data_IF_691334774715
#
_entry.id   IF_691334774715
#
_cell.length_a   1.000
_cell.length_b   1.000
_cell.length_c   1.000
_cell.angle_alpha   90.00
_cell.angle_beta   90.00
_cell.angle_gamma   90.00
#
_symmetry.space_group_name_H-M   'P 1'
#
loop_
_entity.id
_entity.type
_entity.pdbx_description
1 polymer ?
#
# COMPACT_ATOMS: atom_id res chain seq x y z
N UNK A 1 -1.37 -14.33 24.29
CA UNK A 1 -1.94 -14.40 25.71
C UNK A 1 -3.58 -15.15 25.98
N UNK A 2 -2.84 -15.77 26.66
CA UNK A 2 -3.77 -17.12 27.16
C UNK A 2 -4.41 -16.76 28.83
N UNK A 3 -5.42 -16.51 28.79
CA UNK A 3 -5.80 -15.59 30.05
C UNK A 3 -6.42 -16.75 31.19
N UNK A 4 -6.06 -17.33 32.05
CA UNK A 4 -7.01 -18.07 33.48
C UNK A 4 -7.26 -17.72 34.50
N UNK A 5 -8.35 -16.83 34.54
CA UNK A 5 -8.43 -16.18 35.86
C UNK A 5 -8.08 -14.80 36.35
N UNK A 6 -7.36 -14.57 37.08
CA UNK A 6 -6.10 -13.28 37.26
C UNK A 6 -5.37 -13.36 36.52
N UNK A 7 -4.53 -14.40 35.63
CA UNK A 7 -3.45 -14.61 35.59
C UNK A 7 -3.44 -14.81 33.89
N UNK A 8 -2.68 -13.83 33.09
CA UNK A 8 -2.58 -14.06 31.88
C UNK A 8 -0.96 -14.23 31.48
N UNK A 9 -1.09 -15.71 30.70
CA UNK A 9 0.13 -16.08 30.39
C UNK A 9 0.38 -15.11 28.74
N UNK A 10 1.39 -14.63 28.87
CA UNK A 10 2.24 -13.60 27.96
C UNK A 10 3.86 -14.18 27.31
N UNK A 11 3.75 -14.96 26.51
CA UNK A 11 4.75 -15.61 26.06
C UNK A 11 6.42 -15.24 26.08
N UNK A 12 6.35 -13.95 25.76
CA UNK A 12 7.40 -13.21 25.86
C UNK A 12 7.34 -11.78 26.84
N UNK A 13 8.14 -11.89 27.77
CA UNK A 13 7.20 -10.52 29.29
C UNK A 13 8.37 -9.06 28.07
N UNK A 14 9.24 -9.39 27.64
CA UNK A 14 9.72 -8.36 26.77
C UNK A 14 8.59 -7.80 25.68
N UNK A 15 7.99 -8.35 25.29
CA UNK A 15 7.09 -7.96 24.19
C UNK A 15 6.24 -7.31 24.93
N UNK A 16 5.59 -7.66 25.75
CA UNK A 16 4.36 -7.08 26.75
C UNK A 16 4.69 -5.87 27.43
N UNK A 17 6.24 -5.96 27.72
CA UNK A 17 6.27 -4.59 27.91
C UNK A 17 6.64 -3.32 27.15
N UNK A 18 7.13 -3.99 26.10
CA UNK A 18 6.95 -3.10 24.62
C UNK A 18 5.82 -2.52 24.15
N UNK A 19 4.59 -3.60 24.32
CA UNK A 19 3.20 -3.25 24.19
C UNK A 19 2.66 -2.23 25.01
N UNK A 20 3.28 -2.36 26.13
CA UNK A 20 2.24 -1.87 27.29
C UNK A 20 3.25 -0.48 26.96
N UNK A 21 3.70 0.05 26.71
CA UNK A 21 4.92 1.46 26.90
C UNK A 21 4.23 1.93 25.04
N UNK A 22 3.44 1.45 24.59
CA UNK A 22 2.86 2.01 23.20
C UNK A 22 1.21 1.97 23.57
N UNK A 23 0.81 1.11 24.70
CA UNK A 23 -0.84 1.30 25.08
C UNK A 23 -1.47 3.09 25.27
N UNK A 24 -2.66 3.06 24.78
CA UNK A 24 -3.16 4.17 24.91
C UNK A 24 -4.37 3.86 26.17
N UNK A 25 -4.63 4.89 27.37
CA UNK A 25 -5.67 4.48 28.16
C UNK A 25 -6.87 5.32 27.58
N UNK A 26 -8.22 4.61 27.59
CA UNK A 26 -9.00 4.96 27.06
C UNK A 26 -10.44 4.69 28.34
N UNK A 27 -10.88 6.30 28.81
CA UNK A 27 -11.81 6.15 29.60
C UNK A 27 -13.74 6.19 28.96
N UNK A 28 -14.00 4.98 28.95
CA UNK A 28 -15.68 5.21 28.54
C UNK A 28 -16.41 4.88 30.07
N UNK A 29 -17.02 6.15 30.38
CA UNK A 29 -17.99 6.52 31.28
C UNK A 29 -17.96 5.80 32.52
N UNK A 30 -17.71 4.37 32.77
CA UNK A 30 -17.59 3.33 33.65
C UNK A 30 -15.92 2.63 33.41
N UNK A 31 -15.88 2.47 32.49
CA UNK A 31 -14.74 1.72 32.03
C UNK A 31 -13.17 1.90 31.99
N UNK A 32 -12.22 1.58 32.96
CA UNK A 32 -11.28 2.07 32.26
C UNK A 32 -10.18 1.00 31.26
N UNK A 33 -10.42 1.28 29.91
CA UNK A 33 -9.99 0.26 28.77
C UNK A 33 -8.60 0.53 28.21
N UNK A 34 -7.24 -0.10 28.35
CA UNK A 34 -5.90 0.07 28.24
C UNK A 34 -6.07 -0.51 26.63
N UNK A 35 -5.81 0.03 25.75
CA UNK A 35 -5.54 0.05 24.47
C UNK A 35 -4.16 -0.70 24.36
N UNK A 36 -3.87 -2.20 24.65
CA UNK A 36 -2.53 -2.61 24.64
C UNK A 36 -1.68 -2.42 22.99
N UNK A 37 -2.83 -2.11 22.29
CA UNK A 37 -1.87 -1.52 21.03
C UNK A 37 -3.01 -0.35 20.77
N UNK A 38 -2.20 0.97 20.85
CA UNK A 38 -2.04 2.07 19.69
C UNK A 38 -1.67 2.01 18.62
N UNK A 39 -2.30 2.40 17.31
CA UNK A 39 -1.58 2.57 16.22
C UNK A 39 -1.06 3.86 16.01
N UNK A 40 0.29 3.82 15.39
CA UNK A 40 0.60 4.98 15.24
C UNK A 40 -0.25 6.42 14.33
N UNK A 41 -1.12 5.71 13.78
CA UNK A 41 -2.05 5.86 13.02
C UNK A 41 -3.18 6.46 13.83
N UNK A 42 -3.77 6.47 14.75
CA UNK A 42 -4.46 7.10 15.50
C UNK A 42 -4.36 8.34 16.30
N UNK A 43 -5.25 9.43 16.48
CA UNK A 43 -5.14 10.71 16.59
C UNK A 43 -4.59 11.58 16.59
N UNK A 44 -3.69 12.24 17.00
CA UNK A 44 -2.31 12.68 16.27
C UNK A 44 -1.41 12.46 14.92
N UNK A 45 -1.31 10.96 15.17
CA UNK A 45 -0.25 10.44 13.98
C UNK A 45 -0.81 10.97 12.53
N UNK A 46 -1.87 10.31 12.79
CA UNK A 46 -2.92 10.54 11.53
C UNK A 46 -3.12 11.58 11.00
N UNK A 47 -3.24 12.74 11.37
CA UNK A 47 -3.26 13.89 11.06
C UNK A 47 -1.48 14.61 10.49
N UNK A 48 -0.41 14.05 11.20
CA UNK A 48 0.94 14.11 10.83
C UNK A 48 0.97 13.50 9.41
N UNK A 49 0.81 12.19 9.46
CA UNK A 49 0.55 11.04 8.02
C UNK A 49 -0.06 12.03 7.05
N UNK A 50 -1.11 12.65 6.84
CA UNK A 50 -2.27 13.28 6.10
C UNK A 50 -1.27 14.48 6.10
N UNK A 51 -0.77 15.55 6.53
CA UNK A 51 -0.20 16.29 6.34
C UNK A 51 1.28 16.62 5.43
N UNK A 52 2.33 15.38 6.18
CA UNK A 52 3.26 14.97 5.33
C UNK A 52 2.23 14.54 3.87
N UNK A 53 1.40 13.73 3.63
CA UNK A 53 0.95 13.11 2.42
C UNK A 53 0.49 14.49 1.39
N UNK A 54 -0.14 15.46 2.33
CA UNK A 54 -0.39 16.24 1.11
C UNK A 54 0.74 17.20 0.85
N UNK A 55 1.74 17.87 1.32
CA UNK A 55 2.76 18.33 1.59
C UNK A 55 3.62 17.51 0.38
N UNK A 56 4.40 16.62 0.84
CA UNK A 56 5.43 15.65 -0.28
C UNK A 56 4.36 15.42 -1.93
N UNK A 57 3.06 14.91 -1.46
CA UNK A 57 2.14 14.41 -2.25
C UNK A 57 2.19 15.94 -3.84
N UNK A 58 1.87 16.80 -2.67
CA UNK A 58 1.53 17.95 -3.77
C UNK A 58 3.05 18.46 -4.55
N UNK A 59 4.31 18.59 -3.51
CA UNK A 59 5.47 18.76 -4.53
C UNK A 59 5.49 17.81 -5.79
N UNK A 60 5.47 16.48 -5.47
CA UNK A 60 6.14 15.28 -6.31
C UNK A 60 5.04 15.80 -7.45
N UNK A 61 3.57 16.06 -7.03
CA UNK A 61 2.81 15.97 -8.20
C UNK A 61 2.97 16.91 -9.28
N UNK A 62 3.45 18.47 -8.78
CA UNK A 62 4.25 18.93 -9.53
C UNK A 62 5.00 18.96 -10.39
N UNK A 63 6.34 18.21 -9.90
CA UNK A 63 7.36 18.02 -10.30
C UNK A 63 6.94 16.66 -11.33
N UNK A 64 5.95 15.80 -11.55
CA UNK A 64 5.83 14.57 -12.29
C UNK A 64 4.92 15.15 -13.35
N UNK A 65 4.42 16.50 -13.37
CA UNK A 65 3.40 16.81 -14.20
C UNK A 65 3.60 16.94 -14.90
N UNK A 66 4.59 17.46 -16.12
CA UNK A 66 4.86 17.75 -17.40
C UNK A 66 5.48 16.02 -18.11
N UNK A 67 6.28 15.17 -17.18
CA UNK A 67 6.22 13.84 -17.47
C UNK A 67 4.97 13.00 -17.95
N UNK A 68 4.08 13.04 -16.54
CA UNK A 68 3.20 12.84 -16.74
C UNK A 68 2.05 13.17 -18.19
N UNK A 69 1.87 14.32 -18.34
CA UNK A 69 1.27 15.53 -19.75
C UNK A 69 2.27 14.36 -21.14
N UNK A 70 3.57 14.11 -20.83
CA UNK A 70 4.38 13.00 -22.13
C UNK A 70 3.88 11.95 -21.88
N UNK A 71 3.91 11.25 -20.93
CA UNK A 71 3.13 10.00 -20.96
C UNK A 71 1.95 10.02 -21.84
N UNK A 72 0.89 11.10 -21.21
CA UNK A 72 -0.21 11.01 -21.68
C UNK A 72 -0.43 10.73 -23.18
N UNK A 73 0.46 11.77 -23.82
CA UNK A 73 0.97 11.88 -25.71
C UNK A 73 0.80 10.51 -25.92
N UNK A 74 2.15 9.79 -25.40
CA UNK A 74 2.24 8.74 -25.79
C UNK A 74 1.71 7.74 -25.98
N UNK A 75 0.81 7.44 -25.01
CA UNK A 75 -0.48 6.29 -24.82
C UNK A 75 -1.36 6.58 -26.40
N UNK A 76 -1.49 8.30 -26.15
CA UNK A 76 -2.77 8.67 -27.10
C UNK A 76 -2.55 7.96 -28.49
N UNK A 77 -0.77 8.40 -28.95
CA UNK A 77 -0.46 8.01 -30.08
C UNK A 77 0.06 6.31 -30.66
N UNK A 78 -0.14 6.00 -29.38
CA UNK A 78 0.18 4.63 -29.76
C UNK A 78 -0.93 3.44 -29.33
N UNK A 79 -1.99 3.52 -29.11
CA UNK A 79 -3.26 2.95 -28.30
C UNK A 79 -4.64 4.21 -28.62
N UNK A 80 -5.52 3.49 -29.18
CA UNK A 80 -6.77 4.72 -28.86
C UNK A 80 -7.76 3.93 -27.71
N UNK A 81 -8.49 5.29 -27.33
CA UNK A 81 -9.17 4.97 -25.97
C UNK A 81 -8.72 5.80 -24.86
N UNK A 82 -9.03 6.34 -23.30
CA UNK A 82 -8.70 7.11 -22.61
C UNK A 82 -7.41 6.76 -21.97
N UNK A 83 -6.86 7.99 -21.76
CA UNK A 83 -5.49 8.14 -21.30
C UNK A 83 -5.19 7.29 -19.67
N UNK A 84 -6.10 7.64 -18.53
CA UNK A 84 -6.31 7.01 -17.57
C UNK A 84 -7.50 6.23 -17.60
N UNK A 85 -7.02 5.04 -16.43
CA UNK A 85 -7.50 3.57 -15.95
C UNK A 85 -7.97 3.44 -14.58
N UNK A 86 -8.98 3.47 -13.57
CA UNK A 86 -9.42 3.20 -12.72
C UNK A 86 -9.57 2.05 -12.27
N UNK A 87 -8.89 1.59 -11.46
CA UNK A 87 -9.02 0.00 -10.23
C UNK A 87 -9.52 0.07 -9.39
N UNK A 88 -10.59 -1.18 -9.33
CA UNK A 88 -11.19 -1.17 -7.75
C UNK A 88 -10.12 -2.35 -6.95
N UNK A 89 -9.52 -1.50 -5.74
CA UNK A 89 -8.87 -2.09 -4.45
C UNK A 89 -9.46 -1.44 -3.10
N UNK A 90 -9.19 -2.68 -2.35
CA UNK A 90 -9.47 -2.33 -0.99
C UNK A 90 -8.55 -1.06 -0.10
N UNK A 91 -8.63 -0.14 0.56
CA UNK A 91 -8.63 0.73 1.15
C UNK A 91 -8.65 0.86 2.63
N UNK A 92 -8.44 1.84 3.25
CA UNK A 92 -8.86 2.07 4.59
C UNK A 92 -9.70 1.46 5.22
N UNK A 93 -9.75 0.11 6.15
CA UNK A 93 -10.79 -0.65 6.95
C UNK A 93 -11.87 -1.37 5.80
N UNK A 94 -10.65 -2.08 4.97
CA UNK A 94 -11.56 -2.86 3.79
C UNK A 94 -12.38 -2.07 2.98
N UNK A 95 -12.39 -0.73 2.86
CA UNK A 95 -13.49 -0.07 2.32
C UNK A 95 -12.70 -0.26 0.53
N UNK A 96 -13.85 0.04 -0.42
CA UNK A 96 -13.43 -0.13 -1.85
C UNK A 96 -13.19 1.21 -2.00
N UNK A 97 -11.81 1.40 -2.76
CA UNK A 97 -11.46 2.51 -3.51
C UNK A 97 -10.96 2.53 -4.92
N UNK A 98 -11.03 3.65 -5.64
CA UNK A 98 -10.90 3.87 -7.00
C UNK A 98 -9.65 4.18 -7.34
N UNK A 99 -8.17 2.98 -7.54
CA UNK A 99 -7.26 3.55 -7.71
C UNK A 99 -6.43 4.24 -9.13
N UNK A 100 -6.24 5.07 -9.36
CA UNK A 100 -6.18 5.96 -10.70
C UNK A 100 -4.48 5.14 -11.53
N UNK A 101 -4.92 4.79 -12.43
CA UNK A 101 -3.24 4.33 -13.26
C UNK A 101 -3.66 4.96 -15.07
N UNK A 102 -2.11 4.93 -15.54
CA UNK A 102 -2.09 5.20 -17.10
C UNK A 102 -2.64 3.41 -17.44
N UNK A 103 -3.13 4.11 -18.77
CA UNK A 103 -3.58 2.65 -19.67
C UNK A 103 -2.15 2.34 -19.94
N UNK A 104 -1.68 0.83 -19.71
CA UNK A 104 -1.22 -0.03 -20.17
C UNK A 104 -1.19 -1.30 -21.26
N UNK A 105 -2.84 -1.55 -20.84
CA UNK A 105 -3.45 -2.90 -21.77
C UNK A 105 -4.31 -2.12 -22.56
N UNK A 106 -4.84 -3.11 -23.34
CA UNK A 106 -5.66 -2.29 -24.64
C UNK A 106 -7.22 -2.84 -24.02
N UNK A 107 -7.40 -3.81 -23.26
CA UNK A 107 -8.70 -4.75 -22.77
C UNK A 107 -8.57 -3.94 -21.07
N UNK A 108 -10.25 -2.92 -20.79
CA UNK A 108 -9.47 -3.14 -19.49
C UNK A 108 -10.78 -3.74 -18.41
N UNK A 109 -10.06 -4.24 -17.83
CA UNK A 109 -10.48 -5.22 -16.93
C UNK A 109 -10.89 -4.51 -15.52
N UNK A 110 -11.96 -4.28 -15.39
CA UNK A 110 -12.72 -3.47 -14.11
C UNK A 110 -14.34 -4.19 -13.55
N UNK A 111 -14.01 -5.88 -14.19
CA UNK A 111 -15.11 -7.04 -13.79
C UNK A 111 -14.47 -7.69 -12.47
N UNK A 112 -15.42 -8.22 -11.51
CA UNK A 112 -15.73 -8.70 -10.27
C UNK A 112 -14.40 -9.58 -10.34
N UNK A 113 -13.99 -10.39 -11.27
CA UNK A 113 -13.28 -11.21 -11.74
C UNK A 113 -11.74 -10.65 -12.32
N UNK A 114 -11.05 -10.13 -11.67
CA UNK A 114 -9.71 -9.66 -12.38
C UNK A 114 -9.03 -10.55 -12.54
N UNK A 115 -8.45 -10.35 -13.51
CA UNK A 115 -6.75 -11.78 -13.84
C UNK A 115 -5.69 -11.05 -13.42
N UNK A 116 -4.64 -11.46 -12.60
CA UNK A 116 -3.40 -10.92 -12.35
C UNK A 116 -2.84 -11.06 -13.52
N UNK A 117 -2.38 -10.00 -14.13
CA UNK A 117 -1.08 -9.60 -15.95
C UNK A 117 -0.07 -10.57 -15.21
N UNK A 118 0.16 -11.22 -16.41
CA UNK A 118 1.46 -12.19 -15.91
C UNK A 118 2.22 -11.46 -17.19
N UNK A 119 3.17 -12.18 -16.66
CA UNK A 119 4.97 -12.38 -17.34
C UNK A 119 4.39 -12.39 -19.16
N UNK A 120 4.49 -11.41 -20.13
CA UNK A 120 4.35 -11.36 -21.62
C UNK A 120 2.85 -11.67 -21.42
N UNK A 121 1.65 -10.81 -21.28
CA UNK A 121 0.62 -10.83 -21.12
C UNK A 121 0.08 -10.37 -22.39
N UNK A 122 -0.55 -10.65 -23.27
CA UNK A 122 -0.70 -10.15 -25.24
C UNK A 122 -1.58 -9.07 -25.08
N UNK A 123 -2.39 -8.44 -23.96
CA UNK A 123 -3.54 -6.94 -23.91
C UNK A 123 -1.84 -6.21 -23.19
N UNK A 124 -0.58 -6.22 -23.08
CA UNK A 124 0.03 -5.13 -22.63
C UNK A 124 0.34 -4.72 -24.17
N UNK A 125 0.26 -3.03 -24.05
CA UNK A 125 0.71 -2.76 -25.54
C UNK A 125 2.73 -2.76 -25.38
N UNK A 126 3.16 -2.38 -26.45
CA UNK A 126 4.56 -2.26 -26.27
C UNK A 126 4.89 -0.63 -25.35
N UNK A 127 4.10 0.04 -25.79
CA UNK A 127 4.75 1.02 -24.36
C UNK A 127 3.93 1.08 -23.39
N UNK A 128 2.96 0.48 -23.02
CA UNK A 128 2.32 0.00 -21.82
C UNK A 128 3.51 -0.68 -20.94
N UNK A 129 4.21 -1.48 -21.64
CA UNK A 129 5.06 -2.85 -20.97
C UNK A 129 6.49 -1.65 -20.86
N UNK A 130 6.80 -1.10 -21.23
CA UNK A 130 7.61 0.29 -20.95
C UNK A 130 7.29 0.98 -19.63
N UNK A 131 5.86 1.53 -19.59
CA UNK A 131 5.37 1.94 -18.35
C UNK A 131 5.52 1.08 -17.22
N UNK A 132 4.99 -0.20 -16.96
CA UNK A 132 4.98 -1.17 -15.78
C UNK A 132 6.42 -1.74 -15.62
N UNK A 133 7.32 -1.89 -16.88
CA UNK A 133 8.79 -2.00 -15.99
C UNK A 133 8.84 -0.84 -15.07
N UNK A 134 9.05 0.21 -15.76
CA UNK A 134 9.29 1.75 -14.80
C UNK A 134 8.56 2.21 -13.78
N UNK A 135 7.49 1.51 -13.76
CA UNK A 135 6.06 1.79 -12.66
C UNK A 135 5.55 2.94 -12.87
N UNK A 136 6.04 3.70 -14.63
CA UNK A 136 5.54 5.00 -14.93
C UNK A 136 3.70 4.89 -14.76
N UNK A 137 3.04 3.91 -14.81
CA UNK A 137 2.03 3.47 -15.02
C UNK A 137 1.31 3.55 -14.29
N UNK A 138 1.75 3.94 -12.56
CA UNK A 138 1.49 4.52 -11.07
C UNK A 138 1.45 5.65 -10.98
N UNK A 139 1.99 6.83 -11.56
CA UNK A 139 2.34 8.37 -11.10
C UNK A 139 0.68 8.62 -11.30
N UNK A 140 -0.37 8.05 -12.03
CA UNK A 140 -2.00 8.91 -11.53
C UNK A 140 -1.91 8.14 -10.11
N UNK A 141 -1.82 7.61 -9.35
CA UNK A 141 -2.25 7.47 -7.91
C UNK A 141 -1.57 8.31 -6.78
N UNK A 142 -0.66 9.33 -7.15
CA UNK A 142 -0.60 10.83 -6.41
C UNK A 142 -2.07 11.59 -6.47
N UNK A 143 -2.64 11.45 -7.60
CA UNK A 143 -4.16 12.33 -7.66
C UNK A 143 -4.80 11.27 -6.40
N UNK A 144 -4.90 10.18 -6.04
CA UNK A 144 -5.46 9.35 -4.79
C UNK A 144 -4.91 9.69 -3.61
N UNK A 145 -3.75 10.35 -3.17
CA UNK A 145 -2.87 10.52 -2.36
C UNK A 145 -3.68 12.33 -1.95
N UNK A 146 -3.32 13.10 -3.38
CA UNK A 146 -4.15 14.06 -2.71
C UNK A 146 -5.86 13.97 -2.35
N UNK A 147 -6.27 13.27 -2.76
CA UNK A 147 -7.76 12.60 -2.92
C UNK A 147 -7.64 12.24 -1.15
N UNK A 148 -6.81 11.60 -0.47
CA UNK A 148 -7.34 11.18 0.68
C UNK A 148 -7.25 9.75 0.47
N UNK A 149 -7.67 8.77 -0.79
CA UNK A 149 -8.17 7.32 0.01
C UNK A 149 -6.76 6.70 -0.19
N UNK A 150 -5.44 7.29 -0.50
CA UNK A 150 -3.82 6.26 0.02
C UNK A 150 -3.45 7.72 0.34
N UNK A 151 -1.97 7.02 0.81
CA UNK A 151 -0.84 7.43 1.08
C UNK A 151 0.01 6.89 0.39
N UNK A 152 1.01 8.60 0.30
CA UNK A 152 2.52 7.91 -0.10
C UNK A 152 3.44 6.38 -0.02
N UNK A 153 3.16 6.25 1.37
CA UNK A 153 3.90 5.30 2.04
C UNK A 153 2.79 4.19 2.64
N UNK A 154 2.91 2.92 2.24
CA UNK A 154 1.94 2.19 3.23
C UNK A 154 2.03 0.73 2.45
N UNK A 155 0.88 -0.11 3.02
CA UNK A 155 0.81 -1.12 2.55
C UNK A 155 0.39 -1.54 1.15
N UNK A 156 0.64 -1.83 0.51
CA UNK A 156 0.27 -1.85 -1.47
C UNK A 156 -0.82 -2.61 -1.53
N UNK A 157 -1.83 -1.88 -2.58
CA UNK A 157 -3.29 -2.43 -2.43
C UNK A 157 -2.90 -3.58 -3.43
N UNK A 158 -4.13 -4.53 -3.03
CA UNK A 158 -4.19 -5.47 -3.94
C UNK A 158 -5.54 -5.61 -4.64
N UNK A 159 -5.59 -6.51 -5.68
CA UNK A 159 -6.96 -6.64 -6.30
C UNK A 159 -8.11 -7.49 -5.47
N UNK A 160 -9.08 -7.09 -5.64
CA UNK A 160 -10.39 -7.68 -4.50
C UNK A 160 -10.07 -8.75 -4.31
N UNK A 161 -9.89 -9.82 -5.66
CA UNK A 161 -10.09 -10.85 -5.94
C UNK A 161 -8.87 -11.50 -5.36
N UNK A 162 -7.91 -11.23 -5.00
CA UNK A 162 -6.45 -11.89 -4.43
C UNK A 162 -6.72 -11.53 -3.24
N UNK A 163 -7.04 -10.81 -2.69
CA UNK A 163 -7.32 -10.67 -1.24
C UNK A 163 -8.25 -11.37 -0.82
N UNK A 164 -9.11 -11.71 -1.15
CA UNK A 164 -10.08 -12.85 -0.63
C UNK A 164 -9.45 -14.30 -0.79
N UNK A 165 -8.89 -14.67 -1.47
CA UNK A 165 -7.49 -15.66 -1.79
C UNK A 165 -6.98 -15.85 -0.38
N UNK A 166 -5.87 -14.43 -0.36
CA UNK A 166 -5.00 -14.48 0.90
C UNK A 166 -5.19 -15.04 2.21
N UNK A 167 -6.78 -14.13 2.56
CA UNK A 167 -6.97 -13.43 3.91
C UNK A 167 -7.21 -15.02 4.23
N UNK A 168 -7.79 -16.26 3.94
CA UNK A 168 -7.69 -17.20 4.30
C UNK A 168 -6.55 -18.24 4.67
N UNK A 169 -5.61 -17.84 3.93
CA UNK A 169 -4.03 -18.78 4.09
C UNK A 169 -2.91 -18.02 4.71
N UNK A 170 -2.92 -17.00 4.68
CA UNK A 170 -2.07 -15.94 5.45
C UNK A 170 -2.91 -15.39 6.75
N UNK A 171 -1.99 -15.99 7.97
CA UNK A 171 -2.23 -15.12 9.42
C UNK A 171 -2.21 -13.62 9.00
N UNK A 172 -3.08 -12.96 10.06
CA UNK A 172 -3.41 -11.30 10.27
C UNK A 172 -3.10 -10.47 8.70
N UNK A 173 -3.65 -11.33 7.85
CA UNK A 173 -3.31 -10.22 6.44
C UNK A 173 -4.18 -9.48 6.72
N UNK A 174 -5.82 -9.37 7.02
CA UNK A 174 -6.55 -8.12 7.62
C UNK A 174 -5.76 -6.91 8.10
N UNK A 175 -4.50 -7.47 9.47
CA UNK A 175 -3.71 -6.00 9.44
C UNK A 175 -3.62 -4.45 8.78
N UNK A 176 -3.12 -4.88 7.21
CA UNK A 176 -2.70 -4.52 6.13
C UNK A 176 -3.86 -3.28 6.18
N UNK A 177 -4.92 -3.50 6.79
CA UNK A 177 -6.14 -2.59 5.97
C UNK A 177 -6.54 -1.58 6.77
N UNK A 178 -5.73 -1.49 7.99
CA UNK A 178 -6.01 -0.51 9.46
C UNK A 178 -5.39 0.62 8.91
N UNK A 179 -4.67 1.05 7.94
CA UNK A 179 -4.03 2.61 7.48
C UNK A 179 -4.23 2.28 6.05
N UNK A 180 -4.21 3.28 5.65
CA UNK A 180 -4.15 3.77 3.99
C UNK A 180 -3.11 3.31 3.18
N UNK A 181 -3.86 2.38 2.31
CA UNK A 181 -3.10 1.98 1.32
C UNK A 181 -1.78 3.05 0.49
N UNK A 182 -0.73 2.28 0.35
CA UNK A 182 0.54 3.35 -0.13
C UNK A 182 1.17 3.15 -1.70
N UNK A 183 1.31 4.03 -2.49
CA UNK A 183 2.13 3.65 -3.85
C UNK A 183 3.53 3.43 -3.87
N UNK A 184 4.08 3.29 -2.16
CA UNK A 184 5.35 2.69 -1.80
C UNK A 184 5.16 2.33 -0.32
N UNK A 185 5.98 1.36 -0.09
CA UNK A 185 6.04 0.57 1.16
C UNK A 185 6.93 -0.18 1.39
N UNK A 186 7.21 -0.71 2.75
CA UNK A 186 8.71 -1.19 3.68
C UNK A 186 8.26 -2.32 2.47
N UNK A 187 7.89 -3.54 2.35
CA UNK A 187 7.62 -4.76 1.64
C UNK A 187 8.17 -4.59 0.20
N UNK A 188 7.65 -3.47 -0.54
CA UNK A 188 7.92 -2.99 -1.87
C UNK A 188 10.09 -2.53 -1.67
N UNK A 189 10.72 -2.00 -0.99
CA UNK A 189 11.91 -1.40 -0.73
C UNK A 189 12.29 -2.78 -0.64
N UNK A 190 11.74 -3.54 0.32
CA UNK A 190 12.73 -4.97 0.75
C UNK A 190 12.30 -6.20 -0.50
N UNK A 191 11.99 -5.93 -1.90
CA UNK A 191 12.13 -6.43 -2.85
C UNK A 191 10.62 -7.30 -3.09
N UNK A 192 9.91 -7.43 -2.33
CA UNK A 192 8.12 -7.83 -2.21
C UNK A 192 7.32 -6.87 -3.16
N UNK A 193 7.78 -6.17 -4.16
CA UNK A 193 7.19 -5.12 -4.85
C UNK A 193 6.16 -6.14 -6.40
N UNK A 194 7.03 -7.45 -6.37
CA UNK A 194 6.82 -8.04 -8.18
C UNK A 194 5.33 -9.14 -7.64
N UNK A 195 5.03 -9.94 -8.79
CA UNK A 195 4.37 -11.32 -8.69
C UNK A 195 4.52 -11.67 -7.58
N UNK A 196 3.23 -12.43 -7.02
CA UNK A 196 3.24 -13.49 -6.04
C UNK A 196 2.88 -14.62 -6.40
N UNK A 197 4.23 -15.45 -6.84
CA UNK A 197 4.22 -17.08 -7.44
C UNK A 197 4.26 -17.99 -6.24
N UNK A 198 4.13 -17.45 -5.14
CA UNK A 198 4.66 -18.62 -3.93
C UNK A 198 3.69 -17.52 -2.67
N UNK A 199 3.25 -18.57 -1.73
CA UNK A 199 2.50 -18.52 -0.73
C UNK A 199 3.71 -17.80 0.29
N UNK A 200 4.61 -17.86 0.35
CA UNK A 200 5.70 -17.39 1.23
C UNK A 200 6.02 -16.27 0.94
N UNK A 201 6.07 -15.23 -0.33
CA UNK A 201 6.23 -13.83 -0.65
C UNK A 201 5.01 -13.38 -0.13
N UNK A 202 4.01 -13.59 -0.25
CA UNK A 202 2.62 -13.21 0.58
C UNK A 202 3.02 -12.80 1.86
N UNK A 203 3.47 -14.04 2.57
CA UNK A 203 3.40 -13.86 4.22
C UNK A 203 4.62 -12.73 4.81
N UNK A 204 5.56 -13.10 3.56
CA UNK A 204 6.88 -11.49 3.64
C UNK A 204 6.02 -10.63 3.60
N UNK A 205 5.22 -9.92 2.44
CA UNK A 205 4.88 -8.80 2.45
C UNK A 205 3.74 -8.29 3.40
N UNK A 206 3.70 -9.36 3.78
CA UNK A 206 2.20 -9.09 5.55
C UNK A 206 3.33 -8.55 6.71
N UNK A 207 4.45 -9.70 6.54
CA UNK A 207 5.16 -9.47 7.94
C UNK A 207 5.82 -7.82 7.90
N UNK A 208 5.99 -7.50 6.30
CA UNK A 208 6.64 -6.33 6.51
C UNK A 208 5.63 -5.19 6.67
N UNK A 209 4.42 -5.30 5.87
CA UNK A 209 3.41 -4.04 6.23
C UNK A 209 3.15 -3.89 7.55
N UNK A 210 3.30 -5.29 8.11
CA UNK A 210 2.71 -5.27 9.88
C UNK A 210 3.98 -4.72 10.74
N UNK A 211 5.17 -4.71 10.35
CA UNK A 211 6.34 -3.82 10.62
C UNK A 211 6.42 -2.27 10.40
N UNK A 212 5.89 -1.86 9.14
CA UNK A 212 5.53 -0.92 9.07
C UNK A 212 4.42 -0.18 10.13
N UNK A 213 3.30 -0.80 9.92
CA UNK A 213 2.47 -0.42 10.65
C UNK A 213 2.48 -0.24 12.39
N UNK A 214 3.54 -0.93 13.01
CA UNK A 214 3.84 -0.60 14.12
C UNK A 214 5.05 0.28 14.72
N UNK A 215 5.71 0.64 13.47
CA UNK A 215 6.86 1.49 13.85
C UNK A 215 6.74 2.57 13.31
N UNK A 216 5.87 2.85 12.78
CA UNK A 216 5.59 3.89 11.63
C UNK A 216 6.46 5.22 12.64
N UNK A 217 7.10 6.31 11.41
CA UNK A 217 7.88 7.58 11.96
C UNK A 217 7.55 7.96 11.02
N UNK A 218 7.77 9.23 11.07
CA UNK A 218 7.88 10.23 9.81
C UNK A 218 9.24 9.85 9.15
N UNK A 219 10.38 9.86 9.98
CA UNK A 219 11.55 9.18 9.19
C UNK A 219 11.44 7.96 8.99
N UNK A 220 11.09 7.31 8.86
CA UNK A 220 10.40 5.88 8.36
C UNK A 220 10.23 5.98 6.71
N UNK A 221 9.24 7.11 7.23
CA UNK A 221 8.17 7.32 5.41
C UNK A 221 9.31 8.13 4.92
N UNK A 222 9.79 8.84 5.03
CA UNK A 222 11.28 9.71 4.40
C UNK A 222 12.12 8.83 3.51
N UNK A 223 12.70 7.52 4.71
CA UNK A 223 13.43 6.73 4.29
C UNK A 223 13.20 5.56 3.46
N UNK A 224 12.15 5.19 3.34
CA UNK A 224 10.74 4.74 1.88
C UNK A 224 10.93 5.53 1.00
N UNK A 225 10.83 6.22 0.57
CA UNK A 225 10.81 7.24 -0.24
C UNK A 225 11.51 7.27 -0.99
N UNK A 226 12.94 7.86 -0.11
CA UNK A 226 14.41 7.87 -0.85
C UNK A 226 14.78 6.43 -1.26
N UNK A 227 14.67 5.86 -0.55
CA UNK A 227 14.64 3.92 -1.16
C UNK A 227 14.11 3.70 -2.33
N UNK A 228 12.88 4.15 -2.34
CA UNK A 228 11.63 3.92 -3.64
C UNK A 228 12.33 4.63 -4.56
N UNK A 229 13.23 5.77 -4.82
CA UNK A 229 13.47 6.62 -6.00
C UNK A 229 14.68 5.58 -6.58
N UNK A 230 16.07 5.36 -5.88
CA UNK A 230 17.42 4.24 -6.22
C UNK A 230 16.15 2.54 -6.25
N UNK A 231 15.76 1.83 -5.68
CA UNK A 231 15.15 0.86 -6.38
C UNK A 231 14.04 0.84 -7.08
N UNK A 232 13.51 1.92 -7.48
CA UNK A 232 12.26 1.80 -8.23
C UNK A 232 12.63 2.02 -10.17
N UNK A 233 13.64 2.62 -10.23
CA UNK A 233 14.46 2.96 -10.79
C UNK A 233 15.27 2.01 -11.91
N UNK A 234 15.71 1.03 -10.89
CA UNK A 234 16.68 -0.05 -10.77
C UNK A 234 16.45 -1.40 -10.58
N UNK A 235 15.47 -1.59 -10.11
CA UNK A 235 14.96 -3.30 -9.90
C UNK A 235 14.50 -4.15 -10.76
N UNK A 236 15.23 -4.87 -10.42
CA UNK A 236 15.06 -6.18 -11.74
C UNK A 236 13.42 -7.05 -11.39
N UNK A 237 12.71 -6.40 -10.98
CA UNK A 237 11.34 -6.90 -10.32
C UNK A 237 10.21 -6.16 -10.43
N UNK A 238 10.40 -5.28 -11.42
CA UNK A 238 9.21 -4.52 -11.94
C UNK A 238 8.88 -5.47 -13.55
N UNK A 239 7.81 -5.69 -13.50
CA UNK A 239 7.07 -6.94 -14.87
C UNK A 239 6.13 -5.35 -15.54
#
# INVERSE_FOLDING_TARGET
MLCHGTVCVVGKMRDLILQLSKSSIYSTKSLQTIGIFSSPFEGAGSFIKRAEDLVLGSVIMVMISSLMLAIAIGIKLTSRGPVFFKQDRYGLSGQKIKVWKFRSMRVMENSDTVIQATKNDPRVTKFGSFLRRTSLDELPQFINVLQGSMSIVGPRPHAVTHNEQYRKQVENYMIRHKVKPGITGLAQINGFRGEIDALYKMEKRVQYDIEYIQNWSLWLDIKIIIKTIFKGFVGKNAY
#
